data_IF_021707414171
#
_entry.id   IF_021707414171
#
_cell.length_a   1.000
_cell.length_b   1.000
_cell.length_c   1.000
_cell.angle_alpha   90.00
_cell.angle_beta   90.00
_cell.angle_gamma   90.00
#
_symmetry.space_group_name_H-M   'P 1'
#
loop_
_entity.id
_entity.type
_entity.pdbx_description
1 polymer ?
#
# COMPACT_ATOMS: atom_id res chain seq x y z
N UNK A 1 14.42 -9.18 -6.80
CA UNK A 1 15.27 -9.37 -7.97
C UNK A 1 15.21 -8.17 -8.39
N UNK A 2 16.38 -7.52 -9.33
CA UNK A 2 16.32 -6.40 -10.27
C UNK A 2 16.93 -6.78 -11.73
N UNK A 3 16.41 -6.14 -12.73
CA UNK A 3 16.91 -6.08 -13.92
C UNK A 3 17.91 -4.86 -14.13
N UNK A 4 18.75 -4.69 -14.98
CA UNK A 4 19.62 -4.16 -15.75
C UNK A 4 20.29 -4.28 -17.38
N UNK A 5 20.26 -3.30 -17.96
CA UNK A 5 21.21 -3.64 -19.31
C UNK A 5 22.97 -3.19 -18.37
N UNK A 6 23.74 -3.86 -18.87
CA UNK A 6 25.17 -3.47 -18.51
C UNK A 6 25.59 -2.23 -19.68
N UNK A 7 26.83 -1.78 -19.95
CA UNK A 7 27.20 -1.14 -21.12
C UNK A 7 27.25 -1.64 -22.19
N UNK A 8 27.63 -2.77 -22.31
CA UNK A 8 27.39 -3.61 -23.61
C UNK A 8 25.99 -3.78 -23.92
N UNK A 9 25.25 -3.35 -23.23
CA UNK A 9 23.56 -3.42 -23.91
C UNK A 9 23.03 -5.34 -23.60
N UNK A 10 23.70 -6.05 -23.05
CA UNK A 10 23.48 -6.77 -21.95
C UNK A 10 22.55 -7.30 -21.23
N UNK A 11 21.53 -7.92 -20.80
CA UNK A 11 20.54 -8.09 -19.59
C UNK A 11 21.36 -8.28 -18.45
N UNK A 12 21.33 -8.04 -17.06
CA UNK A 12 22.03 -8.53 -16.25
C UNK A 12 21.01 -8.43 -15.26
N UNK A 13 21.21 -9.38 -14.22
CA UNK A 13 20.32 -9.56 -13.00
C UNK A 13 20.87 -9.46 -11.63
N UNK A 14 20.21 -8.75 -11.07
CA UNK A 14 21.10 -8.89 -9.93
C UNK A 14 20.08 -9.22 -8.51
N UNK A 15 20.75 -9.89 -8.05
CA UNK A 15 19.52 -10.61 -6.66
C UNK A 15 19.80 -10.61 -4.98
N UNK A 16 19.10 -9.92 -4.24
CA UNK A 16 19.35 -9.47 -3.36
C UNK A 16 18.63 -9.54 -1.92
N UNK A 17 19.34 -10.19 -1.22
CA UNK A 17 18.44 -10.36 0.17
C UNK A 17 18.33 -9.46 1.30
N UNK A 18 17.18 -9.10 2.28
CA UNK A 18 17.15 -7.99 3.12
C UNK A 18 16.04 -7.67 3.42
N UNK A 19 15.72 -6.88 4.33
CA UNK A 19 14.11 -5.97 4.30
C UNK A 19 14.39 -5.17 3.50
N UNK A 20 13.17 -4.49 2.96
CA UNK A 20 12.33 -3.95 2.05
C UNK A 20 13.34 -2.48 1.82
N UNK A 21 13.85 -2.13 3.01
CA UNK A 21 14.55 -0.64 3.59
C UNK A 21 16.14 -0.84 3.15
N UNK A 22 16.75 -1.66 2.75
CA UNK A 22 18.24 -1.81 3.29
C UNK A 22 18.93 -1.85 1.72
N UNK A 23 18.38 -1.03 0.42
CA UNK A 23 18.88 -0.99 -0.86
C UNK A 23 19.48 -0.15 -0.75
N UNK A 24 21.14 0.22 -0.77
CA UNK A 24 21.93 0.97 -1.54
C UNK A 24 22.13 1.00 -3.27
N UNK A 25 21.94 1.76 -3.95
CA UNK A 25 22.26 1.53 -5.43
C UNK A 25 24.03 1.17 -5.50
N UNK A 26 25.09 1.34 -4.90
CA UNK A 26 25.84 0.33 -5.07
C UNK A 26 25.52 -1.58 -4.70
N UNK A 27 24.90 -1.51 -3.76
CA UNK A 27 24.35 -2.90 -3.66
C UNK A 27 23.87 -3.45 -5.57
N UNK A 28 22.51 -2.55 -5.81
CA UNK A 28 21.79 -3.11 -6.93
C UNK A 28 22.88 -3.47 -8.01
N UNK A 29 23.92 -2.54 -8.51
CA UNK A 29 25.23 -3.13 -9.29
C UNK A 29 26.20 -3.30 -8.90
N UNK A 30 26.08 -3.79 -7.43
CA UNK A 30 27.62 -5.13 -6.90
C UNK A 30 27.54 -6.35 -7.80
N UNK A 31 28.91 -6.09 -8.87
CA UNK A 31 29.54 -6.99 -9.54
C UNK A 31 29.31 -8.63 -9.04
N UNK A 32 29.08 -8.83 -7.44
CA UNK A 32 29.35 -10.52 -7.33
C UNK A 32 27.91 -11.22 -7.53
N UNK A 33 26.73 -10.10 -7.11
CA UNK A 33 25.65 -10.72 -7.34
C UNK A 33 24.79 -10.45 -9.08
N UNK A 34 25.69 -9.88 -9.77
CA UNK A 34 25.35 -9.85 -11.15
C UNK A 34 25.52 -11.22 -11.72
N UNK A 35 24.42 -11.74 -12.58
CA UNK A 35 23.85 -12.37 -13.22
C UNK A 35 23.59 -12.37 -14.57
N UNK A 36 23.98 -13.36 -15.76
CA UNK A 36 24.07 -12.68 -17.19
C UNK A 36 23.14 -13.45 -17.75
N UNK A 37 22.70 -15.01 -16.93
CA UNK A 37 21.95 -16.26 -17.50
C UNK A 37 20.84 -16.27 -16.73
N UNK A 38 19.99 -15.96 -17.66
CA UNK A 38 18.35 -15.75 -17.05
C UNK A 38 18.51 -17.89 -15.88
N UNK A 39 19.53 -18.77 -16.58
CA UNK A 39 19.16 -20.14 -16.37
C UNK A 39 19.81 -20.47 -14.76
N UNK A 40 20.67 -19.34 -14.49
CA UNK A 40 21.21 -19.46 -13.08
C UNK A 40 20.51 -18.74 -12.58
N UNK A 41 19.64 -17.81 -12.58
CA UNK A 41 18.51 -16.96 -11.83
C UNK A 41 17.40 -17.68 -11.54
N UNK A 42 16.54 -18.53 -12.48
CA UNK A 42 16.08 -19.99 -12.28
C UNK A 42 16.67 -20.56 -11.22
N UNK A 43 17.71 -21.07 -11.24
CA UNK A 43 18.24 -22.36 -10.44
C UNK A 43 18.39 -21.88 -9.02
N UNK A 44 19.04 -20.71 -8.79
CA UNK A 44 18.85 -20.30 -7.60
C UNK A 44 17.64 -19.72 -6.88
N UNK A 45 16.52 -19.05 -7.69
CA UNK A 45 15.20 -18.79 -7.12
C UNK A 45 14.54 -20.06 -6.89
N UNK A 46 14.69 -21.87 -7.55
CA UNK A 46 14.30 -22.71 -7.04
C UNK A 46 14.63 -23.81 -5.75
N UNK A 47 16.06 -23.08 -5.77
CA UNK A 47 16.57 -23.67 -5.06
C UNK A 47 15.71 -23.35 -3.27
N UNK A 48 15.41 -21.68 -3.50
CA UNK A 48 14.95 -21.45 -2.19
C UNK A 48 13.43 -21.84 -1.87
N UNK A 49 12.54 -22.72 -2.55
CA UNK A 49 12.15 -23.36 -2.59
C UNK A 49 11.46 -23.76 -1.51
N UNK A 50 12.56 -24.04 -0.78
CA UNK A 50 12.67 -25.24 0.53
C UNK A 50 12.47 -24.58 2.14
N UNK A 51 12.70 -23.46 1.73
CA UNK A 51 12.44 -22.68 2.84
C UNK A 51 11.32 -21.86 3.32
N UNK A 52 10.44 -22.02 2.48
CA UNK A 52 9.23 -21.13 2.44
C UNK A 52 8.75 -19.23 2.16
N UNK A 53 10.14 -19.13 2.18
CA UNK A 53 10.21 -17.23 2.09
C UNK A 53 9.48 -16.76 0.56
N UNK A 54 8.70 -15.69 1.01
CA UNK A 54 7.74 -14.92 0.05
C UNK A 54 8.86 -14.40 -1.25
N UNK A 55 8.83 -14.65 -2.36
CA UNK A 55 9.75 -13.44 -3.11
C UNK A 55 9.03 -12.42 -3.92
N UNK A 56 9.47 -11.28 -3.34
CA UNK A 56 9.17 -9.90 -4.21
C UNK A 56 10.54 -9.56 -5.25
N UNK A 57 9.50 -9.06 -6.71
CA UNK A 57 10.46 -8.97 -7.55
C UNK A 57 10.11 -7.78 -7.96
N UNK A 58 11.26 -6.64 -7.57
CA UNK A 58 10.63 -5.63 -8.08
C UNK A 58 11.97 -5.20 -9.46
N UNK A 59 11.10 -5.19 -10.43
CA UNK A 59 12.02 -4.53 -12.12
C UNK A 59 11.42 -3.60 -11.81
N UNK A 60 13.46 -3.07 -12.43
CA UNK A 60 13.10 -1.62 -12.28
C UNK A 60 13.87 -1.07 -13.74
N UNK A 61 12.78 -1.03 -14.61
CA UNK A 61 13.30 -0.08 -16.13
C UNK A 61 14.49 0.86 -15.76
N UNK A 62 15.53 1.08 -15.75
CA UNK A 62 16.32 2.09 -16.08
C UNK A 62 16.26 2.46 -17.41
N UNK A 63 15.74 3.64 -18.27
CA UNK A 63 15.63 4.11 -19.80
C UNK A 63 16.25 2.70 -20.70
N UNK A 64 16.42 2.22 -20.58
CA UNK A 64 17.20 0.82 -21.56
C UNK A 64 16.76 -0.09 -22.27
N UNK A 65 15.24 -0.40 -21.49
CA UNK A 65 14.48 -1.28 -22.47
C UNK A 65 13.62 -0.96 -22.68
N UNK A 66 12.84 -1.77 -23.81
CA UNK A 66 11.67 -1.02 -24.77
C UNK A 66 10.64 -1.93 -24.24
N UNK A 67 9.39 -1.48 -24.13
CA UNK A 67 8.12 -2.01 -23.55
C UNK A 67 7.79 -3.37 -23.93
N UNK A 68 8.62 -3.85 -25.26
CA UNK A 68 8.22 -4.92 -26.02
C UNK A 68 9.03 -6.39 -25.28
N UNK A 69 10.83 -5.42 -25.27
CA UNK A 69 11.44 -6.42 -23.97
C UNK A 69 11.04 -6.63 -22.78
N UNK A 70 10.40 -5.75 -22.50
CA UNK A 70 9.85 -5.95 -20.33
C UNK A 70 8.66 -6.67 -20.51
N UNK A 71 8.06 -6.59 -21.46
CA UNK A 71 6.67 -7.50 -21.79
C UNK A 71 7.11 -9.21 -22.03
N UNK A 72 8.25 -9.56 -23.27
CA UNK A 72 9.02 -10.25 -23.18
C UNK A 72 9.88 -11.38 -21.84
N UNK A 73 10.50 -10.45 -21.35
CA UNK A 73 11.16 -10.61 -20.28
C UNK A 73 9.90 -11.41 -18.58
N UNK A 74 9.65 -10.01 -18.73
CA UNK A 74 8.22 -10.93 -17.67
C UNK A 74 7.42 -12.32 -18.09
N UNK A 75 7.34 -12.25 -18.82
CA UNK A 75 6.61 -13.76 -18.99
C UNK A 75 7.94 -15.16 -19.03
N UNK A 76 8.58 -14.92 -19.46
CA UNK A 76 9.36 -15.86 -18.80
C UNK A 76 10.08 -15.86 -17.48
N UNK A 77 9.94 -14.84 -17.05
CA UNK A 77 10.23 -15.06 -15.36
C UNK A 77 9.36 -15.06 -15.16
N UNK A 78 7.58 -15.05 -15.07
CA UNK A 78 6.59 -15.72 -14.52
C UNK A 78 6.29 -17.03 -14.73
N UNK A 79 6.97 -17.58 -15.96
CA UNK A 79 6.65 -19.02 -16.11
C UNK A 79 7.89 -19.78 -15.27
N UNK A 80 8.47 -19.33 -14.47
CA UNK A 80 9.86 -19.82 -13.67
C UNK A 80 9.08 -19.84 -12.23
N UNK A 81 8.53 -19.12 -11.88
CA UNK A 81 8.30 -19.01 -10.38
C UNK A 81 7.00 -19.99 -9.45
N UNK A 82 7.62 -20.01 -8.44
CA UNK A 82 6.75 -21.26 -7.91
C UNK A 82 5.12 -20.87 -7.65
N UNK A 83 4.18 -21.77 -7.71
CA UNK A 83 2.77 -21.79 -7.54
C UNK A 83 2.17 -21.16 -6.36
N UNK A 84 2.85 -20.32 -5.62
CA UNK A 84 2.23 -19.59 -3.93
C UNK A 84 3.80 -18.79 -3.95
N UNK A 85 3.80 -17.55 -5.77
CA UNK A 85 4.50 -16.72 -5.97
C UNK A 85 3.75 -15.35 -5.97
N UNK A 86 3.73 -14.25 -5.50
CA UNK A 86 2.68 -13.12 -5.55
C UNK A 86 4.83 -12.18 -6.38
N UNK A 87 4.22 -11.96 -8.26
CA UNK A 87 4.48 -11.22 -8.58
C UNK A 87 4.15 -9.78 -9.08
N UNK A 88 4.97 -8.79 -8.83
CA UNK A 88 4.75 -7.73 -9.52
C UNK A 88 5.90 -6.68 -10.42
N UNK A 89 5.19 -6.42 -11.43
CA UNK A 89 6.37 -6.19 -12.45
C UNK A 89 6.35 -4.67 -12.86
N UNK A 90 6.70 -3.77 -13.08
CA UNK A 90 7.01 -2.14 -13.17
C UNK A 90 7.96 -1.74 -13.78
N UNK A 91 7.93 -0.35 -14.18
CA UNK A 91 9.06 0.74 -15.03
C UNK A 91 9.59 1.22 -13.64
N UNK A 92 10.32 1.82 -13.05
CA UNK A 92 10.85 2.68 -11.65
C UNK A 92 9.76 3.95 -12.53
N UNK A 93 9.70 4.66 -13.14
CA UNK A 93 8.68 5.63 -13.40
C UNK A 93 6.95 5.05 -14.01
N UNK A 94 6.70 4.00 -14.68
CA UNK A 94 5.25 4.12 -15.20
C UNK A 94 4.57 3.07 -14.07
N UNK A 95 5.09 2.81 -13.12
CA UNK A 95 4.39 2.50 -11.75
C UNK A 95 3.78 3.33 -10.80
N UNK A 96 4.29 4.80 -11.21
CA UNK A 96 3.52 6.19 -10.68
C UNK A 96 1.96 6.14 -11.27
N UNK A 97 1.97 6.12 -12.61
CA UNK A 97 0.97 6.45 -13.68
C UNK A 97 -0.10 5.53 -13.58
N UNK A 98 -0.17 4.57 -13.62
CA UNK A 98 -0.98 3.14 -13.57
C UNK A 98 -1.21 2.80 -11.81
N UNK A 99 -2.30 3.39 -11.54
CA UNK A 99 -2.80 3.18 -9.87
C UNK A 99 -2.64 1.96 -9.69
N UNK A 100 -1.34 1.87 -8.35
CA UNK A 100 -1.34 0.81 -7.47
C UNK A 100 -2.04 0.14 -6.57
N UNK A 101 -3.72 0.05 -7.34
CA UNK A 101 -4.60 -0.73 -6.29
C UNK A 101 -4.48 -1.97 -6.03
N UNK A 102 -3.41 -3.01 -6.83
CA UNK A 102 -2.72 -4.53 -6.91
C UNK A 102 -1.72 -4.58 -5.65
N UNK A 103 -1.15 -3.33 -5.60
CA UNK A 103 0.54 -3.90 -4.57
C UNK A 103 0.56 -3.17 -3.13
N UNK A 104 -0.39 -4.07 -2.13
CA UNK A 104 -0.43 -4.30 -1.05
C UNK A 104 -1.54 -5.70 -0.85
N UNK A 105 -1.06 -6.99 -1.26
CA UNK A 105 -1.04 -7.95 0.33
C UNK A 105 -0.33 -7.55 0.99
N UNK A 106 -0.83 -7.24 2.51
CA UNK A 106 0.29 -7.96 3.37
C UNK A 106 1.08 -9.04 3.45
N UNK A 107 1.75 -9.42 2.14
CA UNK A 107 2.17 -11.00 2.00
C UNK A 107 3.11 -11.36 3.55
N UNK A 108 2.66 -12.80 3.43
CA UNK A 108 2.72 -13.92 4.79
C UNK A 108 4.18 -13.07 5.34
N UNK A 109 4.90 -12.50 5.48
CA UNK A 109 5.72 -11.80 6.25
C UNK A 109 5.99 -11.31 7.62
N UNK A 110 4.21 -11.49 7.89
CA UNK A 110 3.54 -10.68 8.36
C UNK A 110 3.63 -10.96 10.66
N UNK A 111 3.52 -9.83 10.68
CA UNK A 111 3.87 -9.70 12.38
C UNK A 111 3.55 -10.98 13.17
N UNK A 112 4.56 -11.84 13.16
CA UNK A 112 4.51 -13.18 13.92
C UNK A 112 4.12 -12.99 15.25
N UNK A 113 3.31 -13.18 15.82
CA UNK A 113 3.12 -13.31 17.15
C UNK A 113 3.04 -14.75 17.59
N UNK A 114 4.10 -14.70 18.79
CA UNK A 114 3.78 -16.30 19.23
C UNK A 114 2.48 -16.14 20.22
N UNK A 115 1.67 -17.36 19.96
CA UNK A 115 0.38 -17.64 20.13
C UNK A 115 0.18 -18.27 20.87
N UNK A 116 0.91 -19.19 22.27
CA UNK A 116 0.90 -20.10 22.79
C UNK A 116 -0.21 -20.06 23.97
N UNK A 117 -0.87 -19.09 23.78
CA UNK A 117 -2.41 -19.06 24.56
C UNK A 117 -2.71 -18.54 25.99
N UNK A 118 -0.77 -17.90 26.07
CA UNK A 118 -0.97 -17.42 27.63
C UNK A 118 -0.74 -15.54 27.25
N UNK A 119 -1.18 -14.92 28.13
CA UNK A 119 -1.35 -13.36 27.67
C UNK A 119 0.00 -13.13 28.48
N UNK A 120 0.05 -12.09 27.61
CA UNK A 120 1.70 -12.02 27.01
C UNK A 120 2.15 -10.17 26.52
N UNK A 121 2.93 -9.69 26.68
CA UNK A 121 3.47 -8.46 26.02
C UNK A 121 4.62 -8.75 25.30
N UNK A 122 4.09 -7.96 24.04
CA UNK A 122 5.06 -7.81 22.59
C UNK A 122 6.21 -7.70 23.65
N UNK A 123 7.04 -8.74 22.64
CA UNK A 123 8.70 -7.90 22.51
C UNK A 123 9.02 -7.00 22.02
N UNK A 124 10.73 -6.51 22.32
CA UNK A 124 11.16 -5.70 21.19
C UNK A 124 11.43 -5.40 19.80
N UNK A 125 11.42 -7.09 19.81
CA UNK A 125 11.23 -7.20 17.99
C UNK A 125 9.93 -7.05 17.23
N UNK A 126 9.18 -7.82 18.08
CA UNK A 126 7.43 -7.57 17.81
C UNK A 126 6.93 -6.08 17.54
N UNK A 127 7.59 -5.09 18.37
CA UNK A 127 6.98 -3.75 18.44
C UNK A 127 7.83 -3.36 16.68
N UNK A 128 9.05 -3.55 17.03
CA UNK A 128 9.66 -3.20 15.57
C UNK A 128 9.14 -3.33 14.39
N UNK A 129 8.35 -4.98 14.33
CA UNK A 129 8.13 -5.45 13.07
C UNK A 129 6.07 -5.16 12.87
N UNK A 130 5.53 -4.69 13.79
CA UNK A 130 4.92 -3.86 13.91
C UNK A 130 4.85 -2.74 13.25
N UNK A 131 5.76 -1.67 13.72
CA UNK A 131 6.17 -0.32 13.46
C UNK A 131 6.32 -0.37 12.03
N UNK A 132 7.08 -1.73 11.63
CA UNK A 132 7.91 -1.57 9.90
C UNK A 132 6.17 -1.96 9.01
N UNK A 133 5.11 -3.01 9.52
CA UNK A 133 3.66 -2.92 9.46
C UNK A 133 3.17 -1.95 8.92
N UNK A 134 3.06 -0.58 9.71
CA UNK A 134 2.51 0.59 9.62
C UNK A 134 3.30 1.78 8.71
N UNK A 135 4.20 1.57 8.38
CA UNK A 135 5.35 2.37 7.93
C UNK A 135 4.98 2.74 6.98
N UNK A 136 4.34 3.98 6.37
CA UNK A 136 4.68 4.80 4.93
C UNK A 136 5.29 4.56 4.26
N UNK A 137 5.52 3.75 2.66
CA UNK A 137 6.31 3.59 1.49
C UNK A 137 7.17 4.78 1.56
N UNK A 138 7.50 6.10 2.01
CA UNK A 138 8.20 6.86 1.64
C UNK A 138 9.89 6.01 1.66
N UNK A 139 10.80 6.36 0.22
CA UNK A 139 12.14 6.58 0.24
C UNK A 139 12.44 7.41 1.54
N UNK A 140 13.21 7.85 2.44
CA UNK A 140 13.57 8.43 3.26
C UNK A 140 15.01 8.69 2.61
N UNK A 141 14.85 9.89 1.88
CA UNK A 141 16.97 9.77 1.41
C UNK A 141 16.99 10.71 2.52
N UNK A 142 18.42 10.34 2.91
CA UNK A 142 19.27 10.85 4.67
C UNK A 142 19.94 11.67 3.56
N UNK A 143 19.58 13.14 3.64
CA UNK A 143 19.83 14.20 3.59
C UNK A 143 20.83 14.59 4.87
N UNK A 144 22.17 15.40 4.86
CA UNK A 144 23.23 14.80 5.83
C UNK A 144 23.23 16.23 6.95
N UNK A 145 21.54 16.99 6.81
CA UNK A 145 21.99 18.46 7.33
C UNK A 145 20.25 18.88 8.16
N UNK A 146 20.17 17.98 9.00
CA UNK A 146 19.17 18.17 10.00
C UNK A 146 17.97 19.03 9.78
N UNK A 147 17.42 19.31 8.87
CA UNK A 147 16.40 19.81 8.17
C UNK A 147 15.57 18.51 7.61
N UNK A 148 14.42 18.46 8.10
CA UNK A 148 13.57 17.07 6.84
C UNK A 148 13.13 17.57 6.15
N UNK A 149 13.73 17.35 4.71
CA UNK A 149 12.98 18.07 3.22
C UNK A 149 12.43 16.90 3.26
N UNK A 150 10.94 17.66 3.54
CA UNK A 150 9.68 17.47 3.06
C UNK A 150 10.27 18.35 1.24
N UNK A 151 9.80 17.54 -0.20
CA UNK A 151 9.86 18.24 -1.12
C UNK A 151 11.16 18.10 -2.19
N UNK A 152 11.65 17.08 -2.45
CA UNK A 152 12.49 17.10 -3.71
C UNK A 152 12.54 15.09 -4.04
N UNK A 153 11.58 14.56 -5.06
CA UNK A 153 11.69 14.22 -6.37
C UNK A 153 10.60 14.54 -7.24
N UNK A 154 11.18 14.75 -8.80
CA UNK A 154 10.86 15.36 -10.16
C UNK A 154 9.48 14.49 -10.05
N UNK A 155 9.20 13.30 -9.83
CA UNK A 155 7.92 12.61 -10.62
C UNK A 155 7.34 12.12 -9.11
N UNK A 156 6.48 13.23 -8.26
CA UNK A 156 5.62 12.86 -7.41
C UNK A 156 4.69 11.40 -7.48
N UNK A 157 5.07 10.60 -7.19
CA UNK A 157 4.60 9.63 -6.32
C UNK A 157 4.84 9.10 -4.96
N UNK A 158 3.65 9.59 -4.02
CA UNK A 158 3.36 9.34 -2.36
C UNK A 158 2.47 7.89 -2.33
N UNK A 159 3.55 7.37 -1.15
CA UNK A 159 2.93 5.39 -1.24
C UNK A 159 2.74 5.85 0.39
N UNK A 160 1.29 5.49 0.29
CA UNK A 160 0.85 5.25 1.96
C UNK A 160 0.29 4.20 2.44
N UNK A 161 0.39 3.36 3.12
CA UNK A 161 0.31 2.13 3.90
C UNK A 161 -1.26 1.78 3.95
N UNK A 162 -2.01 1.26 3.11
CA UNK A 162 -3.10 1.36 2.47
C UNK A 162 -4.33 0.79 4.00
N UNK A 163 -3.73 0.32 5.61
CA UNK A 163 -4.09 -0.33 6.64
C UNK A 163 -4.41 1.48 7.28
N UNK A 164 -3.35 2.40 6.94
CA UNK A 164 -3.46 3.59 7.68
C UNK A 164 -5.34 4.68 7.40
N UNK A 165 -5.69 4.65 6.41
CA UNK A 165 -7.00 4.44 6.32
C UNK A 165 -7.72 4.37 7.51
N UNK A 166 -7.96 3.46 7.45
CA UNK A 166 -8.54 2.98 8.78
C UNK A 166 -8.17 3.54 10.27
N UNK A 167 -7.31 4.25 10.60
CA UNK A 167 -6.86 4.91 11.62
C UNK A 167 -7.45 6.65 11.94
N UNK A 168 -7.80 6.42 10.74
CA UNK A 168 -8.17 8.18 10.47
C UNK A 168 -9.67 8.68 11.62
N UNK A 169 -10.25 7.45 12.01
CA UNK A 169 -11.39 7.72 12.80
C UNK A 169 -10.95 6.97 14.15
N UNK A 170 -11.90 6.98 15.24
CA UNK A 170 -11.65 6.27 16.16
C UNK A 170 -13.38 5.38 16.26
N UNK A 171 -13.45 4.26 16.71
CA UNK A 171 -14.25 3.11 17.01
C UNK A 171 -13.94 2.00 17.53
N UNK A 172 -15.30 1.78 18.41
CA UNK A 172 -15.14 0.23 19.34
C UNK A 172 -15.47 -0.90 18.42
N UNK A 173 -16.51 -0.83 17.18
CA UNK A 173 -16.48 -1.92 16.67
C UNK A 173 -16.26 -1.35 14.86
N UNK A 174 -16.30 -2.21 14.00
CA UNK A 174 -15.79 -1.78 12.42
C UNK A 174 -16.65 -1.28 11.52
N UNK A 175 -18.30 -1.25 11.91
CA UNK A 175 -19.60 -0.76 11.78
C UNK A 175 -19.25 0.76 12.05
N UNK A 176 -18.60 1.19 13.03
CA UNK A 176 -18.86 2.39 13.32
C UNK A 176 -18.10 3.33 13.38
N UNK A 177 -17.05 2.98 12.03
CA UNK A 177 -15.78 3.72 11.37
C UNK A 177 -16.61 4.64 10.43
N UNK A 178 -15.66 6.14 10.55
CA UNK A 178 -16.35 7.05 9.85
C UNK A 178 -15.98 6.76 8.28
N UNK A 179 -17.28 6.44 7.77
CA UNK A 179 -16.55 6.13 6.39
C UNK A 179 -16.34 7.23 5.84
N UNK A 180 -16.77 9.14 5.69
CA UNK A 180 -15.94 10.01 5.43
C UNK A 180 -14.84 10.12 5.56
N UNK A 181 -14.40 9.66 6.66
CA UNK A 181 -13.33 9.96 7.36
C UNK A 181 -12.11 8.82 6.45
N UNK A 182 -12.32 7.80 6.14
CA UNK A 182 -11.79 6.88 5.66
C UNK A 182 -11.83 7.25 3.98
N UNK A 183 -12.90 7.61 3.52
CA UNK A 183 -12.92 8.22 1.71
C UNK A 183 -11.88 9.65 1.89
N UNK A 184 -12.11 10.56 3.04
CA UNK A 184 -11.14 11.85 2.62
C UNK A 184 -9.50 11.52 1.82
N UNK A 185 -8.97 10.44 3.22
CA UNK A 185 -8.23 10.19 2.87
C UNK A 185 -7.18 8.82 1.68
N UNK A 186 -8.25 8.00 1.15
CA UNK A 186 -8.14 6.75 0.60
C UNK A 186 -6.99 7.42 -0.84
N UNK A 187 -6.47 5.84 -0.80
CA UNK A 187 -4.88 6.32 -1.80
C UNK A 187 -5.34 5.61 -2.91
N UNK A 188 -5.99 4.82 -3.51
CA UNK A 188 -6.70 4.47 -4.82
C UNK A 188 -7.46 4.67 -5.84
N UNK A 189 -7.94 6.39 -6.20
CA UNK A 189 -8.80 7.30 -6.47
C UNK A 189 -8.27 7.37 -8.05
N UNK A 190 -9.30 7.90 -9.05
CA UNK A 190 -9.07 8.30 -10.06
C UNK A 190 -9.32 9.46 -9.67
N UNK A 191 -9.05 10.22 -10.71
CA UNK A 191 -9.29 11.96 -10.39
C UNK A 191 -10.02 12.31 -11.79
N UNK A 192 -11.19 13.04 -11.43
CA UNK A 192 -12.31 13.45 -12.30
C UNK A 192 -11.90 14.54 -13.90
N UNK A 193 -11.52 14.39 -15.08
CA UNK A 193 -11.32 15.36 -15.51
C UNK A 193 -12.38 16.32 -16.72
N UNK A 194 -12.25 17.25 -17.08
CA UNK A 194 -13.00 18.37 -17.25
C UNK A 194 -13.04 17.89 -18.96
N UNK A 195 -11.67 17.09 -19.70
CA UNK A 195 -11.82 16.99 -21.01
C UNK A 195 -13.00 15.75 -21.19
N UNK A 196 -13.26 14.94 -20.09
CA UNK A 196 -14.26 13.71 -20.08
C UNK A 196 -15.59 13.80 -20.07
N UNK A 197 -16.58 13.97 -20.81
CA UNK A 197 -18.05 14.10 -21.41
C UNK A 197 -18.51 13.58 -20.03
N UNK A 198 -18.10 12.30 -19.57
CA UNK A 198 -18.96 11.53 -18.75
C UNK A 198 -18.44 12.27 -17.23
N UNK A 199 -17.24 12.38 -16.77
CA UNK A 199 -17.09 13.13 -15.65
C UNK A 199 -17.64 14.52 -15.32
N UNK A 200 -17.55 15.24 -16.03
CA UNK A 200 -18.60 16.26 -16.05
C UNK A 200 -20.06 16.14 -15.97
N UNK A 201 -20.49 14.80 -15.98
CA UNK A 201 -21.85 14.80 -16.16
C UNK A 201 -21.93 14.27 -14.43
N UNK A 202 -21.32 13.16 -13.90
CA UNK A 202 -20.50 13.19 -12.42
C UNK A 202 -20.52 14.53 -11.69
N UNK A 203 -19.83 14.84 -12.18
CA UNK A 203 -19.55 16.38 -11.58
C UNK A 203 -21.05 17.49 -11.08
N UNK A 204 -21.64 17.11 -12.13
CA UNK A 204 -23.21 18.08 -12.50
C UNK A 204 -24.12 17.10 -11.47
N UNK A 205 -23.90 15.77 -11.06
CA UNK A 205 -24.76 15.12 -9.81
C UNK A 205 -24.31 15.79 -8.67
N UNK A 206 -22.83 15.54 -8.43
CA UNK A 206 -22.48 15.98 -7.04
C UNK A 206 -22.37 17.81 -6.89
N UNK A 207 -22.81 17.95 -7.43
CA UNK A 207 -23.27 19.44 -7.38
C UNK A 207 -24.57 19.90 -6.72
N UNK A 208 -25.03 18.73 -6.67
CA UNK A 208 -26.88 19.09 -6.82
C UNK A 208 -27.12 18.23 -5.27
N UNK A 209 -25.61 17.49 -4.89
CA UNK A 209 -25.51 16.82 -3.28
C UNK A 209 -25.96 18.36 -2.55
N UNK A 210 -26.89 17.78 -1.36
CA UNK A 210 -26.57 19.33 0.00
C UNK A 210 -24.69 19.10 0.42
N UNK A 211 -24.47 20.55 0.62
CA UNK A 211 -22.96 20.30 1.25
C UNK A 211 -21.40 20.30 0.64
N UNK A 212 -21.78 19.74 -0.96
CA UNK A 212 -21.16 19.73 -2.18
C UNK A 212 -20.03 21.03 -2.05
N UNK A 213 -19.31 21.07 -1.75
CA UNK A 213 -18.38 22.42 -2.14
C UNK A 213 -17.61 23.12 -2.80
N UNK A 214 -17.66 22.26 -4.02
CA UNK A 214 -16.90 22.50 -5.42
C UNK A 214 -18.31 23.23 -6.26
N UNK A 215 -18.35 24.55 -6.38
CA UNK A 215 -18.60 25.32 -7.55
C UNK A 215 -18.44 25.33 -8.88
N UNK A 216 -19.37 25.74 -9.73
CA UNK A 216 -18.51 26.16 -11.58
C UNK A 216 -18.05 24.81 -11.80
N UNK A 217 -16.98 24.75 -12.81
CA UNK A 217 -16.42 23.18 -13.35
C UNK A 217 -15.58 22.47 -12.66
N UNK A 218 -14.69 21.58 -13.28
CA UNK A 218 -14.04 20.73 -12.11
C UNK A 218 -13.17 21.51 -12.75
N UNK A 219 -12.42 22.57 -13.35
CA UNK A 219 -11.34 23.07 -13.84
C UNK A 219 -10.97 24.19 -12.63
N UNK A 220 -12.39 24.71 -12.33
CA UNK A 220 -12.47 25.63 -11.29
C UNK A 220 -12.53 24.89 -9.57
N UNK A 221 -12.13 23.68 -9.40
CA UNK A 221 -12.05 23.06 -8.36
C UNK A 221 -10.58 23.39 -7.63
N UNK A 222 -10.43 23.90 -6.43
CA UNK A 222 -9.32 24.34 -5.75
C UNK A 222 -8.54 22.89 -5.59
N UNK A 223 -8.96 22.19 -5.37
CA UNK A 223 -8.40 20.70 -5.28
C UNK A 223 -8.86 19.37 -6.28
N UNK A 224 -8.47 18.33 -6.47
CA UNK A 224 -8.56 17.51 -7.49
C UNK A 224 -9.97 16.52 -6.87
N UNK A 225 -10.88 16.35 -7.52
CA UNK A 225 -12.32 15.88 -6.90
C UNK A 225 -11.89 14.43 -7.55
N UNK A 226 -11.73 13.34 -6.75
CA UNK A 226 -11.18 12.03 -6.36
C UNK A 226 -12.37 11.23 -6.25
N UNK A 227 -12.44 9.89 -7.43
CA UNK A 227 -13.43 8.84 -6.94
C UNK A 227 -12.78 7.43 -6.94
N UNK A 228 -13.78 6.56 -5.83
CA UNK A 228 -13.28 5.05 -5.58
C UNK A 228 -14.44 4.32 -5.97
N UNK A 229 -14.83 3.32 -6.47
CA UNK A 229 -15.55 2.60 -6.67
C UNK A 229 -15.90 1.88 -5.22
N UNK A 230 -17.23 1.62 -5.22
CA UNK A 230 -17.84 0.56 -3.77
C UNK A 230 -17.19 -0.54 -3.85
N UNK A 231 -17.18 -1.50 -4.94
CA UNK A 231 -16.59 -2.44 -4.94
C UNK A 231 -15.26 -2.32 -3.89
N UNK A 232 -14.49 -1.84 -4.54
CA UNK A 232 -12.54 -1.45 -3.96
C UNK A 232 -12.80 -0.90 -2.68
N UNK A 233 -13.82 -0.17 -1.87
CA UNK A 233 -13.96 -0.18 -0.75
C UNK A 233 -14.45 -1.07 0.33
N UNK A 234 -15.79 -2.02 -0.60
CA UNK A 234 -16.23 -3.02 0.25
C UNK A 234 -15.22 -4.16 0.27
N UNK A 235 -14.45 -4.07 -0.84
CA UNK A 235 -12.91 -5.33 -0.64
C UNK A 235 -11.96 -5.19 0.38
N UNK A 236 -11.74 -3.54 0.73
CA UNK A 236 -11.09 -3.61 1.77
C UNK A 236 -11.36 -3.37 3.25
N UNK A 237 -12.56 -3.32 3.20
CA UNK A 237 -13.01 -3.66 4.47
C UNK A 237 -13.22 -4.87 4.92
N UNK A 238 -13.86 -5.95 3.96
CA UNK A 238 -13.67 -7.61 3.84
C UNK A 238 -12.05 -7.82 4.61
N UNK A 239 -10.97 -7.37 3.33
CA UNK A 239 -10.08 -7.81 4.12
C UNK A 239 -9.06 -7.62 5.06
N UNK A 240 -9.11 -6.06 5.55
CA UNK A 240 -9.10 -5.83 6.77
C UNK A 240 -9.85 -5.42 8.07
N UNK A 241 -11.09 -5.53 7.96
CA UNK A 241 -12.45 -5.62 9.42
C UNK A 241 -12.90 -6.91 9.37
N UNK A 242 -13.04 -7.50 8.08
CA UNK A 242 -13.80 -8.84 8.48
C UNK A 242 -15.54 -8.68 8.11
N UNK A 243 -15.64 -7.42 7.65
CA UNK A 243 -17.10 -6.95 7.25
C UNK A 243 -17.15 -6.39 6.34
N UNK A 244 -18.48 -6.43 5.72
CA UNK A 244 -19.30 -5.78 3.72
C UNK A 244 -19.43 -4.55 4.59
N UNK A 245 -18.86 -3.99 3.57
CA UNK A 245 -19.60 -2.14 3.30
C UNK A 245 -20.89 -1.72 3.87
N UNK A 246 -21.24 -2.59 3.62
CA UNK A 246 -23.29 -3.00 4.30
C UNK A 246 -23.43 -2.90 5.58
N UNK A 247 -22.51 -3.34 6.30
CA UNK A 247 -22.88 -2.85 7.86
C UNK A 247 -22.30 -1.88 8.72
N UNK A 248 -21.55 -0.86 7.69
CA UNK A 248 -21.34 0.12 7.99
C UNK A 248 -22.37 0.89 8.48
N UNK A 249 -22.63 1.62 9.86
CA UNK A 249 -23.58 2.38 9.96
C UNK A 249 -23.64 3.97 9.86
N UNK A 250 -22.19 4.37 10.01
CA UNK A 250 -21.73 5.75 9.67
C UNK A 250 -21.23 6.03 8.75
N UNK A 251 -22.22 7.02 8.05
CA UNK A 251 -21.76 7.06 6.72
C UNK A 251 -21.85 8.56 6.53
N UNK A 252 -22.16 9.58 7.46
CA UNK A 252 -22.26 11.17 7.27
C UNK A 252 -21.44 11.37 6.57
N UNK A 253 -21.32 12.52 5.70
CA UNK A 253 -20.48 13.42 5.49
C UNK A 253 -19.81 12.57 4.15
N UNK A 254 -20.34 11.17 3.64
CA UNK A 254 -19.61 10.60 2.48
C UNK A 254 -20.82 11.07 1.00
N UNK A 255 -19.60 11.31 0.04
CA UNK A 255 -20.47 11.60 -1.11
C UNK A 255 -20.49 10.31 -1.96
N UNK A 256 -21.67 9.93 -2.18
CA UNK A 256 -21.58 8.47 -2.67
C UNK A 256 -23.08 8.83 -4.05
N UNK A 257 -22.23 8.52 -5.62
CA UNK A 257 -23.18 8.49 -6.59
C UNK A 257 -23.91 6.88 -7.13
N UNK A 258 -24.96 6.91 -6.58
CA UNK A 258 -25.42 5.68 -6.72
C UNK A 258 -24.89 5.19 -8.40
N UNK A 259 -25.74 6.11 -9.26
CA UNK A 259 -25.93 5.56 -10.57
C UNK A 259 -23.91 5.62 -10.86
N UNK A 260 -23.16 5.88 -10.50
CA UNK A 260 -21.77 5.32 -10.82
C UNK A 260 -21.40 4.38 -9.98
N UNK A 261 -21.70 4.00 -9.00
CA UNK A 261 -21.61 3.22 -7.72
C UNK A 261 -20.36 3.70 -6.78
N UNK A 262 -19.69 4.56 -6.79
CA UNK A 262 -18.80 5.75 -6.36
C UNK A 262 -19.21 6.47 -5.26
N UNK A 263 -17.88 6.35 -4.46
CA UNK A 263 -17.72 7.42 -3.27
C UNK A 263 -16.49 8.65 -4.17
N UNK A 264 -16.88 10.29 -3.26
CA UNK A 264 -16.11 10.88 -3.83
C UNK A 264 -15.61 11.57 -2.69
N UNK A 265 -14.38 12.23 -2.65
CA UNK A 265 -13.67 13.61 -1.76
C UNK A 265 -12.92 14.69 -2.91
N UNK A 266 -12.90 15.47 -1.87
CA UNK A 266 -12.19 16.88 -2.71
C UNK A 266 -11.17 17.55 -1.62
N UNK A 267 -9.89 16.34 -0.63
CA UNK A 267 -9.34 16.47 -0.01
C UNK A 267 -8.55 17.14 -0.87
N UNK A 268 -7.64 18.13 -0.72
CA UNK A 268 -6.16 18.39 -1.19
C UNK A 268 -4.73 17.45 -0.93
N UNK A 269 -4.34 17.55 0.28
CA UNK A 269 -3.32 16.79 1.03
C UNK A 269 -4.06 15.73 1.84
N UNK A 270 -2.93 14.45 1.19
CA UNK A 270 -3.04 12.94 2.60
C UNK A 270 -1.63 13.34 3.39
N UNK A 271 -1.76 13.85 4.56
CA UNK A 271 -1.40 13.42 5.94
C UNK A 271 -1.39 12.37 6.96
N UNK A 272 -1.36 11.18 6.50
CA UNK A 272 -1.85 10.55 7.22
C UNK A 272 -0.36 9.77 7.59
N UNK A 273 -0.35 10.05 8.79
CA UNK A 273 0.21 9.74 10.31
C UNK A 273 0.50 8.51 10.26
N UNK A 274 1.70 7.71 10.23
CA UNK A 274 1.59 5.83 10.48
C UNK A 274 1.34 5.80 12.37
N UNK A 275 0.82 4.65 12.24
CA UNK A 275 0.41 4.26 13.36
C UNK A 275 2.32 3.45 14.13
N UNK A 276 2.60 4.41 15.24
CA UNK A 276 3.30 4.20 16.10
C UNK A 276 3.21 3.24 17.08
N UNK A 277 3.33 2.09 17.45
CA UNK A 277 3.30 1.11 18.30
C UNK A 277 4.22 1.56 19.09
N UNK A 278 4.34 1.39 20.34
CA UNK A 278 5.55 1.95 21.39
C UNK A 278 5.23 0.34 21.99
N UNK A 279 4.08 -0.12 22.59
CA UNK A 279 3.98 -1.45 23.14
C UNK A 279 2.43 -2.09 23.10
N UNK A 280 2.62 -3.20 23.33
CA UNK A 280 1.37 -4.06 23.04
C UNK A 280 1.28 -5.21 23.95
N UNK A 281 0.12 -5.86 23.83
CA UNK A 281 0.20 -7.48 24.60
C UNK A 281 -0.62 -8.44 23.67
N UNK A 282 -0.44 -9.27 23.61
CA UNK A 282 -1.16 -10.47 23.03
C UNK A 282 -1.78 -11.65 24.20
N UNK A 283 -3.07 -11.85 23.83
CA UNK A 283 -4.18 -12.80 24.44
C UNK A 283 -4.95 -13.75 23.43
N UNK A 284 -4.05 -14.61 23.25
CA UNK A 284 -4.85 -15.59 22.08
C UNK A 284 -5.09 -14.94 20.87
N UNK A 285 -5.91 -14.95 20.12
CA UNK A 285 -6.04 -14.20 18.74
C UNK A 285 -6.39 -12.51 18.94
N UNK A 286 -6.34 -12.22 19.90
CA UNK A 286 -6.42 -10.87 20.16
C UNK A 286 -5.05 -10.12 20.50
N UNK A 287 -4.83 -9.27 19.51
CA UNK A 287 -3.66 -8.22 19.92
C UNK A 287 -4.03 -6.84 20.03
N UNK A 288 -3.44 -6.36 21.59
CA UNK A 288 -3.55 -4.80 21.41
C UNK A 288 -2.27 -3.79 21.39
N UNK A 289 -2.58 -2.97 20.44
CA UNK A 289 -0.84 -2.48 19.52
C UNK A 289 -1.31 -0.93 20.72
N UNK A 290 0.06 -0.39 21.43
CA UNK A 290 -0.20 0.73 22.27
C UNK A 290 0.28 1.39 21.29
N UNK A 291 0.13 2.84 21.45
CA UNK A 291 0.65 4.20 20.89
C UNK A 291 0.90 4.98 21.81
N UNK A 292 1.15 6.42 21.63
CA UNK A 292 0.94 7.82 22.50
C UNK A 292 -0.25 7.93 22.56
N UNK A 293 -1.49 7.47 21.83
CA UNK A 293 -2.41 8.42 21.89
C UNK A 293 -3.41 7.62 21.22
N UNK A 294 -3.62 6.40 21.11
CA UNK A 294 -4.28 5.46 20.40
C UNK A 294 -4.02 4.40 20.95
N UNK A 295 -5.19 3.31 20.93
CA UNK A 295 -5.02 1.66 21.08
C UNK A 295 -5.85 1.48 19.59
N UNK A 296 -5.11 0.75 18.98
CA UNK A 296 -5.45 -0.67 18.16
C UNK A 296 -5.82 -1.61 18.44
N UNK A 297 -6.37 -2.27 18.11
CA UNK A 297 -7.05 -3.86 18.51
C UNK A 297 -7.11 -4.44 17.32
N UNK A 298 -6.27 -5.39 17.02
CA UNK A 298 -6.18 -6.36 15.95
C UNK A 298 -6.95 -8.17 16.37
N UNK A 299 -7.60 -8.42 15.51
CA UNK A 299 -8.13 -10.24 15.62
C UNK A 299 -7.48 -11.12 14.78
N UNK A 300 -6.44 -12.28 14.79
CA UNK A 300 -6.50 -12.95 14.32
C UNK A 300 -7.41 -13.75 13.72
N UNK A 301 -7.98 -13.71 11.97
CA UNK A 301 -9.34 -14.37 11.75
C UNK A 301 -8.96 -15.65 10.45
N UNK A 302 -8.30 -16.29 10.11
CA UNK A 302 -8.35 -17.49 9.09
C UNK A 302 -6.91 -17.10 8.54
N UNK A 303 -5.95 -16.92 9.42
CA UNK A 303 -4.47 -16.76 9.39
C UNK A 303 -4.28 -14.83 9.35
N UNK A 304 -4.95 -14.56 8.95
CA UNK A 304 -5.07 -12.65 9.01
C UNK A 304 -4.95 -12.11 10.17
N UNK A 305 -4.84 -10.62 10.36
CA UNK A 305 -5.01 -10.25 11.10
C UNK A 305 -5.95 -8.86 11.00
N UNK A 306 -7.40 -8.72 11.33
CA UNK A 306 -8.43 -8.01 11.02
C UNK A 306 -8.74 -6.99 12.41
N UNK A 307 -8.55 -5.84 12.23
CA UNK A 307 -8.94 -4.51 13.00
C UNK A 307 -10.15 -4.60 13.61
N UNK A 308 -10.38 -5.12 15.03
CA UNK A 308 -11.55 -4.80 15.53
C UNK A 308 -11.71 -3.81 16.32
N UNK A 309 -11.42 -2.38 16.20
CA UNK A 309 -11.22 -1.46 16.78
C UNK A 309 -10.31 -0.49 17.15
N UNK A 310 -10.56 0.45 16.93
CA UNK A 310 -8.99 1.77 17.03
C UNK A 310 -9.73 2.77 17.93
N UNK A 311 -9.13 2.97 19.14
CA UNK A 311 -9.06 3.80 20.26
C UNK A 311 -8.65 4.74 20.63
N UNK A 312 -9.23 6.42 20.51
CA UNK A 312 -7.95 7.22 21.71
C UNK A 312 -7.74 6.73 23.05
N UNK A 313 -6.49 6.93 23.43
CA UNK A 313 -6.23 6.60 24.96
C UNK A 313 -6.46 7.85 25.69
N UNK A 314 -7.38 7.17 26.83
CA UNK A 314 -7.43 7.77 28.09
C UNK A 314 -6.43 8.55 28.65
#
# INVERSE_FOLDING_TARGET
LFVWKNSEGQTCYSLFWGEKDAFEQSKIYDAQSVMTDLAAVRQNLAAYRADGTHLTIVQMSIDDFSKTEMAALSDQLTDSLPANHSSSIGAYGDVAESGLNDFVTVGDDGIHFAVDGAKRLLTADEVRQVNLAFTNYLPLLDGDDGHKAALVSRDKVFYSNPVCHFLLSHYERPQEIALNDFIDYYFGFQTLDERNSDDQREFSMLQKMTDFPITGTIADSPVPIKRVSRAEVDGDFKTFLSISLDEVTNRQGTYYLADYDAFYNCTSDAAVMPFKCQSGEVDGDIIRLYSEKDVLTLKRVNGRYCIISHLEKQ
#
